data_IF_008608004198
#
_entry.id   IF_008608004198
#
_cell.length_a   1.000
_cell.length_b   1.000
_cell.length_c   1.000
_cell.angle_alpha   90.00
_cell.angle_beta   90.00
_cell.angle_gamma   90.00
#
_symmetry.space_group_name_H-M   'P 1'
#
loop_
_entity.id
_entity.type
_entity.pdbx_description
1 polymer ?
#
# COMPACT_ATOMS: atom_id res chain seq x y z
N UNK A 1 9.04 -6.44 3.54
CA UNK A 1 10.45 -6.36 3.91
C UNK A 1 11.35 -6.60 2.54
N UNK A 2 10.76 -7.46 1.20
CA UNK A 2 11.24 -7.45 0.32
C UNK A 2 10.86 -6.62 -0.39
N UNK A 3 9.76 -6.17 -0.57
CA UNK A 3 8.91 -5.17 -1.55
C UNK A 3 9.42 -3.51 -1.99
N UNK A 4 9.89 -3.21 -0.56
CA UNK A 4 10.39 -2.03 -0.38
C UNK A 4 11.84 -1.63 -0.79
N UNK A 5 12.68 -2.81 -0.75
CA UNK A 5 13.98 -2.17 -1.20
C UNK A 5 13.66 -2.83 -2.60
N UNK A 6 12.73 -3.57 -3.29
CA UNK A 6 12.75 -3.78 -4.57
C UNK A 6 12.09 -2.43 -5.54
N UNK A 7 11.37 -1.59 -4.78
CA UNK A 7 11.07 -0.33 -5.43
C UNK A 7 12.15 0.68 -5.58
N UNK A 8 12.89 0.67 -4.44
CA UNK A 8 14.25 1.78 -4.62
C UNK A 8 15.24 0.96 -5.34
N UNK A 9 15.26 -0.53 -5.04
CA UNK A 9 16.38 -0.68 -5.94
C UNK A 9 16.05 -0.51 -7.42
N UNK A 10 14.94 -1.41 -8.13
CA UNK A 10 14.17 -1.01 -9.34
C UNK A 10 14.12 -0.02 -9.96
N UNK A 11 13.46 1.30 -9.04
CA UNK A 11 14.03 2.52 -9.39
C UNK A 11 14.86 3.12 -9.95
N UNK A 12 16.39 2.83 -8.88
CA UNK A 12 17.94 3.23 -8.85
C UNK A 12 18.37 2.43 -11.12
N UNK A 13 17.80 1.21 -11.11
CA UNK A 13 18.03 0.48 -11.97
C UNK A 13 17.50 0.82 -13.37
N UNK A 14 15.98 1.62 -13.45
CA UNK A 14 15.48 2.22 -14.89
C UNK A 14 16.45 3.47 -14.52
N UNK A 15 16.86 4.19 -13.96
CA UNK A 15 17.87 5.41 -14.06
C UNK A 15 19.14 4.71 -14.84
N UNK A 16 19.74 4.16 -14.15
CA UNK A 16 20.99 3.32 -14.70
C UNK A 16 21.13 3.16 -16.15
N UNK A 17 19.60 2.30 -16.35
CA UNK A 17 19.19 2.01 -17.68
C UNK A 17 19.19 3.25 -18.65
N UNK A 18 18.97 4.36 -17.93
CA UNK A 18 18.61 5.14 -18.92
C UNK A 18 17.15 5.24 -19.33
N UNK A 19 15.83 4.65 -18.46
CA UNK A 19 15.09 4.59 -18.76
C UNK A 19 13.69 4.99 -18.04
N UNK A 20 14.55 6.08 -17.09
CA UNK A 20 13.77 6.63 -16.64
C UNK A 20 14.56 8.08 -15.93
N UNK A 21 14.36 8.99 -16.03
CA UNK A 21 15.00 10.35 -15.85
C UNK A 21 15.06 10.76 -14.43
N UNK A 22 16.01 10.80 -13.65
CA UNK A 22 16.23 10.98 -12.57
C UNK A 22 15.72 12.26 -11.66
N UNK A 23 15.67 13.24 -13.14
CA UNK A 23 15.21 14.74 -12.62
C UNK A 23 13.98 14.37 -12.96
N UNK A 24 13.09 13.33 -13.48
CA UNK A 24 11.70 13.70 -13.56
C UNK A 24 11.21 13.60 -12.14
N UNK A 25 9.72 14.20 -12.01
CA UNK A 25 8.99 13.79 -10.61
C UNK A 25 8.68 12.76 -10.32
N UNK A 26 8.46 11.32 -11.72
CA UNK A 26 8.30 10.28 -11.70
C UNK A 26 9.09 9.47 -10.49
N UNK A 27 10.30 10.02 -11.17
CA UNK A 27 11.64 9.50 -10.46
C UNK A 27 11.84 9.66 -9.11
N UNK A 28 11.55 10.94 -8.60
CA UNK A 28 11.43 11.48 -7.32
C UNK A 28 10.60 10.87 -6.10
N UNK A 29 9.37 10.80 -6.58
CA UNK A 29 8.58 10.27 -6.09
C UNK A 29 8.25 8.42 -5.65
N UNK A 30 9.26 7.96 -6.76
CA UNK A 30 9.21 6.61 -6.34
C UNK A 30 10.70 6.38 -5.63
N UNK A 31 11.65 7.44 -5.64
CA UNK A 31 13.00 7.41 -4.60
C UNK A 31 12.18 7.69 -3.44
N UNK A 32 11.36 8.60 -3.34
CA UNK A 32 11.43 9.13 -1.84
C UNK A 32 9.90 8.02 -1.52
N UNK A 33 9.18 7.57 -2.37
CA UNK A 33 8.49 6.56 -1.37
C UNK A 33 9.52 5.10 -1.02
N UNK A 34 10.67 4.56 -1.84
CA UNK A 34 11.37 3.70 -1.46
C UNK A 34 12.21 4.45 -0.42
N UNK A 35 12.84 5.23 0.34
CA UNK A 35 13.33 5.74 0.80
C UNK A 35 12.59 5.70 2.20
N UNK A 36 11.74 6.07 2.47
CA UNK A 36 10.43 5.94 3.39
C UNK A 36 10.01 4.67 4.16
N UNK A 37 10.05 3.72 3.22
CA UNK A 37 9.34 2.29 3.51
C UNK A 37 10.69 1.90 4.38
N UNK A 38 11.50 2.12 3.71
CA UNK A 38 13.17 1.68 3.85
C UNK A 38 13.07 2.24 5.52
N UNK A 39 12.97 3.55 5.86
CA UNK A 39 13.49 4.07 7.13
C UNK A 39 12.27 3.69 7.95
N UNK A 40 11.17 3.77 7.46
CA UNK A 40 9.62 2.98 8.09
C UNK A 40 10.47 1.77 8.76
N UNK A 41 11.08 0.49 8.04
CA UNK A 41 11.28 -0.74 8.39
C UNK A 41 12.75 -0.52 9.49
N UNK A 42 13.58 0.19 8.61
CA UNK A 42 14.82 0.23 9.93
C UNK A 42 13.86 0.67 11.31
N UNK A 43 12.76 1.43 11.44
CA UNK A 43 12.43 1.68 12.84
C UNK A 43 11.93 0.71 13.60
N UNK A 44 11.05 0.04 12.36
CA UNK A 44 10.67 -1.91 13.31
C UNK A 44 11.75 -2.16 13.90
N UNK A 45 13.08 -2.42 12.96
CA UNK A 45 14.22 -3.51 13.51
C UNK A 45 15.13 -2.60 14.63
N UNK A 46 14.56 -0.98 14.93
CA UNK A 46 15.51 -1.28 16.36
C UNK A 46 14.96 -0.96 17.59
N UNK A 47 13.91 -1.43 18.05
CA UNK A 47 13.59 -2.63 18.92
C UNK A 47 13.34 -1.33 19.31
N UNK A 48 12.00 -0.61 20.09
CA UNK A 48 10.98 0.28 21.14
C UNK A 48 12.39 0.84 21.85
N UNK A 49 12.80 1.96 21.79
CA UNK A 49 12.90 3.56 22.67
C UNK A 49 12.57 4.41 21.49
N UNK A 50 11.75 4.58 21.59
CA UNK A 50 10.68 5.78 20.70
C UNK A 50 9.33 5.24 20.53
N UNK A 51 8.74 4.67 21.31
CA UNK A 51 7.26 4.81 21.92
C UNK A 51 7.31 6.88 22.29
N UNK A 52 7.49 7.49 21.40
CA UNK A 52 6.41 8.66 21.13
C UNK A 52 5.66 7.93 20.12
N UNK A 53 4.57 7.96 20.20
CA UNK A 53 3.40 8.78 20.79
C UNK A 53 4.37 10.64 20.77
N UNK A 54 4.10 10.21 19.37
CA UNK A 54 4.23 11.40 18.17
C UNK A 54 2.66 11.41 19.07
N UNK A 55 2.49 12.54 19.78
CA UNK A 55 1.01 13.04 20.60
C UNK A 55 0.21 13.55 19.06
N UNK A 56 -0.77 12.83 18.89
CA UNK A 56 -1.55 13.63 18.40
C UNK A 56 -1.27 14.72 18.22
N UNK A 57 -0.87 15.23 16.99
CA UNK A 57 -1.05 16.95 17.27
C UNK A 57 -1.76 17.79 16.87
N UNK A 58 -2.82 17.66 17.84
CA UNK A 58 -3.76 17.27 17.86
C UNK A 58 -5.08 18.56 17.06
N UNK A 59 -4.68 19.22 16.43
CA UNK A 59 -4.95 20.29 14.96
C UNK A 59 -5.28 19.53 13.86
N UNK A 60 -3.65 19.37 13.56
CA UNK A 60 -3.36 18.59 12.19
C UNK A 60 -3.92 17.70 11.99
N UNK A 61 -3.55 16.81 12.93
CA UNK A 61 -3.79 15.45 12.94
C UNK A 61 -5.55 14.83 12.83
N UNK A 62 -6.43 16.22 13.43
CA UNK A 62 -7.93 16.02 13.42
C UNK A 62 -8.18 16.33 12.08
N UNK A 63 -7.85 17.43 11.24
CA UNK A 63 -8.00 18.10 10.25
C UNK A 63 -7.76 16.89 8.98
N UNK A 64 -6.68 16.41 9.10
CA UNK A 64 -6.15 15.26 8.24
C UNK A 64 -7.11 13.90 8.16
N UNK A 65 -7.55 13.88 9.48
CA UNK A 65 -8.09 12.32 9.87
C UNK A 65 -9.80 12.71 9.09
N UNK A 66 -10.25 13.91 9.40
CA UNK A 66 -12.02 14.00 8.53
C UNK A 66 -11.77 14.17 7.23
N UNK A 67 -10.53 14.74 6.81
CA UNK A 67 -9.76 14.68 5.65
C UNK A 67 -10.03 13.63 4.72
N UNK A 68 -9.36 12.70 5.27
CA UNK A 68 -9.35 11.42 5.11
C UNK A 68 -10.27 10.46 4.72
N UNK A 69 -11.09 11.00 6.27
CA UNK A 69 -12.77 9.97 5.69
C UNK A 69 -13.63 10.76 4.70
N UNK A 70 -13.00 12.03 4.23
CA UNK A 70 -13.75 12.36 2.80
C UNK A 70 -13.37 12.08 1.74
N UNK A 71 -12.05 11.98 1.96
CA UNK A 71 -11.36 11.29 0.72
C UNK A 71 -12.04 9.68 0.23
N UNK A 72 -12.21 8.88 1.21
CA UNK A 72 -12.85 7.30 1.49
C UNK A 72 -14.20 7.50 0.34
N UNK A 73 -15.16 9.11 0.71
CA UNK A 73 -16.57 8.96 0.08
C UNK A 73 -16.30 9.43 -1.21
N UNK A 74 -15.11 10.49 -1.32
CA UNK A 74 -15.60 11.29 -2.73
C UNK A 74 -14.58 10.49 -3.51
N UNK A 75 -13.76 9.22 -3.42
CA UNK A 75 -12.83 8.51 -4.70
C UNK A 75 -11.83 9.51 -4.79
N UNK A 76 -11.31 9.98 -3.59
CA UNK A 76 -9.51 10.85 -3.50
C UNK A 76 -8.58 9.30 -3.42
N UNK A 77 -9.06 8.49 -3.04
CA UNK A 77 -7.94 7.33 -2.34
C UNK A 77 -8.12 6.62 -3.73
N UNK A 78 -7.08 6.28 -4.27
CA UNK A 78 -6.86 4.76 -5.10
C UNK A 78 -5.69 4.12 -4.87
N UNK A 79 -5.93 2.96 -5.66
CA UNK A 79 -4.84 1.80 -5.34
C UNK A 79 -3.60 1.83 -6.20
N UNK A 80 -2.44 1.93 -6.66
CA UNK A 80 -1.74 1.30 -7.54
C UNK A 80 -1.16 0.02 -7.14
N UNK A 81 -0.73 -0.55 -8.53
CA UNK A 81 -0.65 -2.22 -8.58
C UNK A 81 0.86 -2.35 -8.62
N UNK A 82 1.98 -2.74 -7.92
CA UNK A 82 3.12 -3.07 -8.48
C UNK A 82 3.47 -4.95 -8.37
N UNK A 83 4.19 -4.97 -9.85
CA UNK A 83 4.14 -5.81 -10.17
C UNK A 83 5.02 -7.01 -9.21
N UNK A 84 4.72 -8.19 -9.14
CA UNK A 84 6.03 -9.05 -8.36
C UNK A 84 5.56 -10.64 -9.51
N UNK A 85 7.10 -10.42 -8.94
CA UNK A 85 8.48 -11.75 -10.40
C UNK A 85 9.00 -12.76 -9.77
N UNK A 86 8.61 -14.11 -9.85
CA UNK A 86 8.82 -15.22 -9.80
C UNK A 86 10.53 -14.93 -10.65
N UNK A 87 11.44 -14.84 -10.20
CA UNK A 87 12.76 -15.51 -11.04
C UNK A 87 13.54 -16.95 -11.31
N UNK A 88 12.77 -17.01 -11.87
CA UNK A 88 13.20 -18.73 -12.61
C UNK A 88 14.94 -19.04 -13.16
N UNK A 89 14.89 -17.84 -13.57
CA UNK A 89 16.22 -17.63 -14.22
C UNK A 89 16.55 -16.31 -14.64
N UNK A 90 17.78 -15.15 -14.63
CA UNK A 90 17.58 -14.11 -15.31
C UNK A 90 17.29 -13.79 -16.64
N UNK A 91 16.75 -14.53 -17.27
CA UNK A 91 16.16 -14.68 -18.79
C UNK A 91 14.79 -14.87 -18.28
N UNK A 92 14.51 -15.11 -17.52
CA UNK A 92 12.48 -15.81 -17.50
C UNK A 92 12.49 -15.38 -16.38
N UNK A 93 11.32 -14.15 -16.47
CA UNK A 93 10.66 -13.46 -14.78
C UNK A 93 9.34 -13.69 -15.63
N UNK A 94 8.54 -14.65 -14.58
CA UNK A 94 7.11 -15.05 -14.73
C UNK A 94 6.40 -13.74 -13.75
N UNK A 95 5.52 -13.35 -14.11
CA UNK A 95 4.52 -12.47 -12.88
C UNK A 95 3.39 -13.34 -12.39
N UNK A 96 3.75 -13.43 -10.99
CA UNK A 96 3.47 -13.90 -10.47
C UNK A 96 1.64 -13.25 -9.15
N UNK A 97 2.20 -11.70 -9.08
CA UNK A 97 1.05 -11.20 -8.36
C UNK A 97 0.99 -9.66 -8.55
N UNK A 98 0.62 -9.16 -7.83
CA UNK A 98 0.82 -7.66 -7.38
C UNK A 98 0.75 -7.41 -5.84
N UNK A 99 1.22 -6.51 -5.54
CA UNK A 99 1.23 -5.57 -4.09
C UNK A 99 0.28 -4.48 -4.75
N UNK A 100 -0.87 -4.68 -3.58
CA UNK A 100 -1.92 -3.38 -3.93
C UNK A 100 -1.72 -2.10 -2.60
N UNK A 101 -0.92 -0.98 -3.37
CA UNK A 101 -0.03 0.05 -2.63
C UNK A 101 -1.57 1.51 -2.45
N UNK A 102 -1.82 1.98 -1.67
CA UNK A 102 -2.78 2.85 -1.23
C UNK A 102 -2.16 4.07 -1.65
N UNK A 103 -2.34 5.00 -2.49
CA UNK A 103 -2.35 6.47 -2.75
C UNK A 103 -3.70 7.31 -2.67
N UNK A 104 -3.29 8.45 -2.54
CA UNK A 104 -4.16 9.85 -1.89
C UNK A 104 -4.15 10.60 -2.82
N UNK A 105 -4.51 11.10 -3.74
CA UNK A 105 -4.26 12.48 -4.32
C UNK A 105 -5.72 13.57 -4.07
N UNK A 106 -5.28 14.56 -2.95
CA UNK A 106 -5.76 15.12 -2.51
C UNK A 106 -6.01 16.56 -3.42
N UNK A 107 -7.21 17.00 -3.30
CA UNK A 107 -7.90 18.21 -4.74
C UNK A 107 -6.97 19.35 -4.60
N UNK A 108 -6.26 19.80 -3.18
CA UNK A 108 -5.77 20.95 -3.36
C UNK A 108 -4.06 21.05 -2.63
N UNK A 109 -4.13 19.57 -2.38
CA UNK A 109 -2.44 19.10 -1.54
C UNK A 109 -1.58 18.44 -2.54
N UNK A 110 -2.57 18.17 -3.64
CA UNK A 110 -1.87 17.34 -4.72
C UNK A 110 -1.83 15.50 -4.04
N UNK A 111 -0.47 14.86 -4.29
CA UNK A 111 -0.31 13.31 -3.69
C UNK A 111 0.11 13.94 -2.18
N UNK A 112 -0.58 13.03 -1.47
CA UNK A 112 -0.21 12.97 -0.16
C UNK A 112 0.22 11.25 0.35
N UNK A 113 1.80 11.25 0.77
CA UNK A 113 2.16 9.69 0.75
C UNK A 113 1.60 9.34 2.14
N UNK A 114 1.57 7.77 2.08
CA UNK A 114 1.26 6.81 3.10
C UNK A 114 1.43 6.97 4.94
N UNK A 115 2.96 7.68 4.48
CA UNK A 115 3.57 7.78 5.35
C UNK A 115 3.04 9.14 6.19
N UNK A 116 2.34 9.72 5.75
CA UNK A 116 1.67 10.96 6.65
C UNK A 116 0.18 10.76 7.03
N UNK A 117 -0.77 10.07 6.38
CA UNK A 117 -1.76 9.58 6.56
C UNK A 117 -2.40 8.48 7.23
N UNK A 118 -1.29 7.55 7.15
CA UNK A 118 -1.65 5.81 7.53
C UNK A 118 -1.51 6.20 9.44
N UNK A 119 -0.56 6.71 9.67
CA UNK A 119 -0.52 7.04 11.33
C UNK A 119 -1.86 7.37 12.02
N UNK A 120 -2.42 8.79 11.18
CA UNK A 120 -3.54 9.45 11.44
C UNK A 120 -4.88 8.14 11.59
N UNK A 121 -4.48 7.62 10.43
CA UNK A 121 -5.71 6.34 10.27
C UNK A 121 -5.44 5.84 11.72
N UNK A 122 -4.57 5.24 12.11
CA UNK A 122 -4.45 3.94 13.44
C UNK A 122 -4.77 4.80 14.32
N UNK A 123 -4.79 6.27 14.73
CA UNK A 123 -5.40 7.04 15.51
C UNK A 123 -6.59 7.19 15.78
N UNK A 124 -7.17 7.13 14.54
CA UNK A 124 -8.84 7.83 14.64
C UNK A 124 -9.74 6.41 14.21
N UNK A 125 -9.35 5.85 14.58
CA UNK A 125 -10.25 3.66 14.24
C UNK A 125 -10.23 4.23 12.57
N UNK A 126 -10.03 4.60 11.70
CA UNK A 126 -10.49 5.11 10.43
C UNK A 126 -9.62 3.68 9.58
N UNK A 127 -8.60 3.19 10.30
CA UNK A 127 -7.58 2.32 9.95
C UNK A 127 -8.57 0.96 9.07
N UNK A 128 -9.61 1.08 9.98
CA UNK A 128 -10.17 -0.14 9.58
C UNK A 128 -11.64 -0.18 8.31
N UNK A 129 -11.77 1.16 8.49
CA UNK A 129 -12.84 1.38 7.24
C UNK A 129 -11.78 1.77 5.91
N UNK A 130 -11.00 1.92 5.84
CA UNK A 130 -9.73 2.32 5.15
C UNK A 130 -9.32 0.83 4.43
N UNK A 131 -8.72 0.08 5.77
CA UNK A 131 -8.18 -1.31 5.17
C UNK A 131 -9.76 -2.30 4.60
N UNK A 132 -10.92 -2.39 4.87
CA UNK A 132 -11.72 -2.75 4.13
C UNK A 132 -11.88 -2.25 2.82
N UNK A 133 -12.03 -0.98 3.15
CA UNK A 133 -12.39 -0.32 1.81
C UNK A 133 -11.16 -1.10 0.40
N UNK A 134 -9.47 -0.90 1.31
CA UNK A 134 -8.34 -1.15 0.33
C UNK A 134 -8.13 -2.86 -0.28
N UNK A 135 -9.03 -4.08 0.71
CA UNK A 135 -9.00 -5.18 0.41
C UNK A 135 -10.31 -5.27 -0.46
N UNK A 136 -11.15 -4.72 -0.69
CA UNK A 136 -12.36 -4.85 -1.07
C UNK A 136 -11.72 -4.36 -2.83
N UNK A 137 -11.20 -3.77 -2.76
CA UNK A 137 -11.46 -3.18 -4.25
C UNK A 137 -10.26 -3.45 -4.95
N UNK A 138 -8.84 -3.82 -3.84
CA UNK A 138 -7.97 -4.69 -4.94
C UNK A 138 -8.39 -6.14 -5.09
N UNK A 139 -9.35 -6.71 -4.39
CA UNK A 139 -9.66 -8.17 -4.40
C UNK A 139 -10.76 -7.92 -5.88
N UNK A 140 -11.65 -7.27 -5.80
CA UNK A 140 -12.18 -6.75 -7.34
C UNK A 140 -11.12 -6.58 -8.30
N UNK A 141 -10.75 -5.87 -8.57
CA UNK A 141 -9.45 -5.35 -9.52
C UNK A 141 -8.55 -6.63 -10.03
N UNK A 142 -8.13 -7.78 -8.94
CA UNK A 142 -7.03 -8.75 -9.29
C UNK A 142 -8.19 -10.02 -9.91
N UNK A 143 -9.19 -9.78 -9.23
CA UNK A 143 -10.21 -10.90 -9.82
C UNK A 143 -10.73 -10.55 -11.24
N UNK A 144 -10.76 -9.05 -11.45
CA UNK A 144 -11.01 -8.81 -13.11
C UNK A 144 -10.11 -9.51 -13.74
N UNK A 145 -8.86 -9.05 -13.35
CA UNK A 145 -7.55 -9.51 -14.23
C UNK A 145 -7.58 -11.19 -14.13
N UNK A 146 -7.81 -11.70 -13.12
CA UNK A 146 -7.77 -12.95 -13.16
C UNK A 146 -8.99 -13.41 -14.56
N UNK A 147 -10.47 -13.27 -14.93
CA UNK A 147 -11.23 -13.44 -15.84
C UNK A 147 -10.77 -13.05 -16.87
N UNK A 148 -10.07 -11.60 -17.18
CA UNK A 148 -9.70 -11.28 -18.20
C UNK A 148 -8.26 -12.40 -18.90
N UNK A 149 -7.27 -12.85 -18.02
CA UNK A 149 -6.02 -13.15 -18.45
C UNK A 149 -6.39 -14.71 -18.71
N UNK A 150 -7.53 -15.30 -17.58
CA UNK A 150 -7.49 -17.01 -17.42
C UNK A 150 -6.42 -17.46 -16.51
N UNK A 151 -5.43 -16.82 -15.55
CA UNK A 151 -4.59 -16.81 -14.70
C UNK A 151 -4.44 -16.68 -13.81
N UNK A 152 -4.20 -17.24 -12.68
CA UNK A 152 -4.01 -17.61 -11.00
C UNK A 152 -3.09 -15.93 -11.11
N UNK A 153 -3.52 -15.12 -10.35
CA UNK A 153 -2.78 -13.82 -9.75
C UNK A 153 -2.71 -13.75 -8.10
N UNK A 154 -1.64 -13.66 -7.80
CA UNK A 154 -1.45 -13.13 -6.09
C UNK A 154 -1.67 -12.11 -5.79
N UNK A 155 -2.41 -11.51 -4.79
CA UNK A 155 -2.44 -10.40 -4.41
C UNK A 155 -1.96 -10.24 -2.84
N UNK A 156 -0.82 -9.32 -2.61
CA UNK A 156 -0.58 -8.87 -1.48
C UNK A 156 -1.02 -7.52 -0.94
N UNK A 157 -1.80 -7.75 0.04
CA UNK A 157 -1.76 -5.76 0.42
C UNK A 157 -1.47 -6.03 2.48
N UNK A 158 -1.28 -4.74 2.16
CA UNK A 158 -0.40 -4.36 3.74
C UNK A 158 -1.67 -4.20 4.41
N UNK A 159 -1.21 -4.43 6.03
CA UNK A 159 -2.30 -4.06 6.52
C UNK A 159 -1.42 -3.75 7.89
N UNK A 160 -2.44 -3.09 9.09
CA UNK A 160 -2.02 -2.04 9.97
C UNK A 160 -1.90 -3.50 11.32
N UNK A 161 -0.64 -2.99 11.90
CA UNK A 161 -0.39 -3.86 13.21
C UNK A 161 -1.85 -4.10 13.78
N UNK A 162 -2.43 -2.65 13.75
CA UNK A 162 -3.67 -2.64 15.06
C UNK A 162 -5.29 -3.64 14.64
N UNK A 163 -4.97 -3.86 12.55
CA UNK A 163 -5.78 -4.85 12.43
C UNK A 163 -5.41 -5.89 12.78
N UNK A 164 -4.04 -6.32 12.97
CA UNK A 164 -4.11 -7.69 13.54
C UNK A 164 -5.16 -8.13 14.95
N UNK A 165 -4.80 -6.96 15.94
CA UNK A 165 -5.77 -7.07 16.92
C UNK A 165 -6.97 -7.56 16.40
N UNK A 166 -7.59 -7.50 15.63
CA UNK A 166 -9.40 -7.09 15.16
C UNK A 166 -9.57 -8.87 15.41
N UNK A 167 -10.68 -9.08 16.45
CA UNK A 167 -11.03 -10.75 16.71
C UNK A 167 -11.88 -10.90 15.13
N UNK A 168 -12.39 -9.62 14.65
CA UNK A 168 -13.19 -10.02 13.58
C UNK A 168 -12.45 -9.86 12.28
N UNK A 169 -11.20 -9.96 12.52
CA UNK A 169 -10.29 -9.77 11.14
C UNK A 169 -10.27 -10.97 10.05
N UNK A 170 -10.40 -12.00 10.41
CA UNK A 170 -10.42 -12.87 9.37
C UNK A 170 -11.58 -13.67 8.79
N UNK A 171 -12.74 -13.32 9.67
CA UNK A 171 -14.38 -13.35 9.24
C UNK A 171 -14.75 -11.91 8.21
N UNK A 172 -14.00 -11.11 8.76
CA UNK A 172 -14.12 -9.50 7.54
C UNK A 172 -13.33 -10.05 6.13
N UNK A 173 -11.93 -10.65 6.21
CA UNK A 173 -11.65 -10.97 4.35
C UNK A 173 -12.24 -12.06 4.03
N UNK A 174 -12.74 -12.95 4.92
CA UNK A 174 -13.61 -14.46 4.16
C UNK A 174 -14.73 -13.68 3.76
N UNK A 175 -15.44 -12.81 4.11
CA UNK A 175 -16.47 -12.09 3.49
C UNK A 175 -16.37 -11.73 2.48
N UNK A 176 -15.05 -10.63 2.37
CA UNK A 176 -14.41 -9.74 1.08
C UNK A 176 -14.16 -11.12 0.33
N UNK A 177 -13.53 -11.99 0.19
CA UNK A 177 -13.16 -12.91 -0.94
C UNK A 177 -14.34 -13.51 -1.27
N UNK A 178 -15.66 -13.81 -0.62
CA UNK A 178 -16.78 -14.56 -1.00
C UNK A 178 -17.58 -13.40 -1.72
N UNK A 179 -17.71 -12.51 -1.50
CA UNK A 179 -18.26 -10.83 -1.91
C UNK A 179 -17.47 -10.56 -3.45
N UNK A 180 -16.14 -10.64 -3.50
CA UNK A 180 -15.35 -10.22 -4.46
C UNK A 180 -14.98 -11.54 -5.67
N UNK A 181 -15.67 -12.75 -5.02
CA UNK A 181 -15.00 -13.98 -6.08
C UNK A 181 -13.78 -14.45 -6.36
N UNK A 182 -12.91 -13.27 -5.37
CA UNK A 182 -11.48 -13.45 -5.43
C UNK A 182 -11.15 -15.00 -4.34
N UNK A 183 -10.70 -15.75 -5.25
CA UNK A 183 -10.66 -17.27 -4.56
C UNK A 183 -9.02 -17.53 -3.84
N UNK A 184 -8.98 -17.30 -2.54
CA UNK A 184 -8.14 -17.65 -1.82
C UNK A 184 -7.24 -19.03 -2.41
N UNK A 185 -6.05 -18.94 -2.79
CA UNK A 185 -5.45 -20.16 -3.07
C UNK A 185 -4.18 -20.03 -2.26
N UNK A 186 -4.02 -21.17 -1.18
CA UNK A 186 -2.76 -21.30 -0.57
C UNK A 186 -1.93 -21.56 -1.35
#
# INVERSE_FOLDING_TARGET
MESDLVVLWGTLQLIHQGQLDLHSERARHLLEEGIQNALHLLSLLRGSTGSKAISCEAVLTQSLGDELKSALRQGQLSLQYQPIFRLDSYQQAQLVGFEALLRWLHPERGWIPPSEFIPVAECSDLIHELSYWVLKTACYQVADWQRQTGRPLRLNVNLSPRQLDQPNLIANISNILVETAFSAHH
#
